data_IF_994711835215
#
_entry.id   IF_994711835215
#
_cell.length_a   1.000
_cell.length_b   1.000
_cell.length_c   1.000
_cell.angle_alpha   90.00
_cell.angle_beta   90.00
_cell.angle_gamma   90.00
#
_symmetry.space_group_name_H-M   'P 1'
#
loop_
_entity.id
_entity.type
_entity.pdbx_description
1 polymer ?
#
# COMPACT_ATOMS: atom_id res chain seq x y z
N UNK A 1 9.26 -29.94 -7.57
CA UNK A 1 9.35 -30.69 -6.62
C UNK A 1 9.82 -31.15 -5.74
N UNK A 2 10.53 -30.19 -4.80
CA UNK A 2 11.68 -30.24 -4.25
C UNK A 2 11.12 -29.53 -2.29
N UNK A 3 10.95 -30.58 -1.70
CA UNK A 3 10.33 -29.65 -0.16
C UNK A 3 11.89 -29.94 0.29
N UNK A 4 12.25 -28.93 1.04
CA UNK A 4 13.28 -29.26 2.11
C UNK A 4 12.52 -29.22 3.60
N UNK A 5 12.18 -30.52 3.52
CA UNK A 5 12.13 -30.24 5.18
C UNK A 5 13.25 -30.10 5.81
N UNK A 6 12.68 -29.17 6.31
CA UNK A 6 13.86 -28.49 8.10
C UNK A 6 12.84 -28.54 9.23
N UNK A 7 12.95 -29.96 9.88
CA UNK A 7 12.52 -30.71 11.03
C UNK A 7 10.98 -29.93 11.55
N UNK A 8 9.84 -30.48 10.82
CA UNK A 8 8.55 -30.85 11.78
C UNK A 8 7.90 -29.20 12.24
N UNK A 9 8.10 -28.20 11.62
CA UNK A 9 7.44 -26.95 11.78
C UNK A 9 7.22 -26.34 10.29
N UNK A 10 5.34 -26.90 10.15
CA UNK A 10 5.18 -25.78 9.24
C UNK A 10 5.16 -23.98 8.99
N UNK A 11 5.95 -23.82 8.50
CA UNK A 11 6.05 -22.21 8.81
C UNK A 11 5.02 -21.61 7.61
N UNK A 12 3.94 -21.46 8.62
CA UNK A 12 2.42 -20.59 7.49
C UNK A 12 3.40 -19.37 7.67
N UNK A 13 3.21 -19.09 5.94
CA UNK A 13 4.50 -17.59 5.65
C UNK A 13 3.11 -16.43 6.64
N UNK A 14 3.67 -15.59 7.42
CA UNK A 14 2.32 -14.55 7.79
C UNK A 14 2.49 -13.74 6.97
N UNK A 15 0.74 -13.54 6.44
CA UNK A 15 -0.56 -12.82 5.85
C UNK A 15 0.55 -11.60 6.53
N UNK A 16 0.33 -11.21 7.98
CA UNK A 16 0.39 -10.27 8.62
C UNK A 16 2.15 -9.77 9.39
N UNK A 17 2.47 -8.64 8.78
CA UNK A 17 3.90 -8.15 9.51
C UNK A 17 4.16 -8.16 10.57
N UNK A 18 3.10 -6.90 11.19
CA UNK A 18 2.95 -6.24 12.43
C UNK A 18 1.89 -6.67 12.99
N UNK A 19 2.37 -6.68 14.78
CA UNK A 19 1.61 -7.10 16.25
C UNK A 19 0.44 -6.18 15.85
N UNK A 20 -0.64 -6.38 16.02
CA UNK A 20 -2.40 -5.16 16.16
C UNK A 20 -2.05 -4.35 17.10
N UNK A 21 -1.22 -4.46 18.22
CA UNK A 21 -0.73 -3.39 18.99
C UNK A 21 0.17 -2.75 19.12
N UNK A 22 1.32 -2.47 18.11
CA UNK A 22 2.54 -1.77 17.47
C UNK A 22 1.96 -0.59 16.74
N UNK A 23 2.71 0.55 17.00
CA UNK A 23 2.05 1.60 16.95
C UNK A 23 1.51 2.07 15.29
N UNK A 24 0.99 2.84 14.78
CA UNK A 24 0.35 3.52 13.55
C UNK A 24 1.70 3.93 12.95
N UNK A 25 2.18 2.99 11.70
CA UNK A 25 3.23 3.71 10.58
C UNK A 25 3.12 5.04 10.01
N UNK A 26 3.89 5.51 9.44
CA UNK A 26 4.03 6.70 8.88
C UNK A 26 2.85 6.71 7.92
N UNK A 27 2.84 5.49 7.03
CA UNK A 27 2.05 5.32 5.95
C UNK A 27 0.34 5.21 6.23
N UNK A 28 0.01 4.53 8.06
CA UNK A 28 -1.23 4.45 7.96
C UNK A 28 -1.61 5.45 8.43
N UNK A 29 -0.40 6.92 9.28
CA UNK A 29 -1.05 8.31 9.76
C UNK A 29 -1.56 8.91 8.36
N UNK A 30 -0.97 8.70 7.56
CA UNK A 30 -1.08 9.47 6.28
C UNK A 30 -2.31 9.51 5.47
N UNK A 31 -2.92 7.87 5.60
CA UNK A 31 -3.33 7.61 4.91
C UNK A 31 -4.90 8.00 5.40
N UNK A 32 -4.65 7.54 6.97
CA UNK A 32 -6.13 8.20 8.05
C UNK A 32 -6.05 9.75 7.87
N UNK A 33 -5.27 10.42 7.53
CA UNK A 33 -5.38 11.84 7.58
C UNK A 33 -6.11 12.24 6.24
N UNK A 34 -5.02 11.36 5.62
CA UNK A 34 -6.01 11.65 3.66
C UNK A 34 -7.46 11.32 3.61
N UNK A 35 -7.68 10.51 4.51
CA UNK A 35 -9.22 9.68 4.07
C UNK A 35 -10.02 10.92 4.89
N UNK A 36 -9.80 11.31 6.25
CA UNK A 36 -10.62 12.16 7.05
C UNK A 36 -10.73 13.81 6.38
N UNK A 37 -9.62 13.66 5.41
CA UNK A 37 -9.57 15.08 5.21
C UNK A 37 -10.29 14.84 3.64
N UNK A 38 -10.41 14.33 3.55
CA UNK A 38 -11.35 13.78 1.63
C UNK A 38 -12.87 14.15 2.15
N UNK A 39 -13.21 13.33 3.12
CA UNK A 39 -14.13 13.38 3.85
C UNK A 39 -14.77 14.92 4.04
N UNK A 40 -14.30 15.60 4.00
CA UNK A 40 -14.56 17.10 4.42
C UNK A 40 -15.71 17.68 3.13
N UNK A 41 -16.50 18.29 3.50
CA UNK A 41 -17.86 18.69 2.58
C UNK A 41 -17.41 19.78 1.85
N UNK A 42 -16.35 20.72 2.26
CA UNK A 42 -15.93 21.67 1.70
C UNK A 42 -14.47 21.92 1.59
N UNK A 43 -13.76 22.52 0.74
CA UNK A 43 -12.36 23.21 0.54
C UNK A 43 -11.53 23.72 2.21
N UNK A 44 -12.61 24.36 2.69
CA UNK A 44 -12.65 25.41 4.22
C UNK A 44 -12.33 24.30 4.99
N UNK A 45 -13.51 23.57 4.92
CA UNK A 45 -13.59 22.92 6.08
C UNK A 45 -12.27 22.18 6.70
N UNK A 46 -11.92 21.14 5.05
CA UNK A 46 -10.73 20.42 5.55
C UNK A 46 -9.33 21.22 5.22
N UNK A 47 -9.22 22.88 5.26
CA UNK A 47 -8.14 23.36 5.60
C UNK A 47 -8.05 23.61 7.10
N UNK A 48 -9.65 23.93 7.54
CA UNK A 48 -9.86 24.34 8.98
C UNK A 48 -9.17 23.29 10.07
N UNK A 49 -9.29 21.86 9.46
CA UNK A 49 -9.06 20.64 10.38
C UNK A 49 -7.74 21.01 11.18
N UNK A 50 -7.94 20.09 12.54
CA UNK A 50 -6.68 20.06 13.19
C UNK A 50 -6.40 18.61 13.59
N UNK A 51 -5.45 17.74 13.46
CA UNK A 51 -5.49 16.44 14.13
C UNK A 51 -4.61 16.78 15.40
N UNK A 52 -5.76 16.28 16.43
CA UNK A 52 -5.20 16.15 17.93
C UNK A 52 -4.53 14.87 17.92
N UNK A 53 -5.28 14.39 17.66
CA UNK A 53 -4.21 12.74 18.32
C UNK A 53 -4.83 12.12 16.99
N UNK A 54 -4.18 10.65 16.87
CA UNK A 54 -3.75 10.00 15.53
C UNK A 54 -3.26 9.15 16.21
N UNK A 55 -3.97 7.83 16.70
CA UNK A 55 -3.05 7.31 17.88
C UNK A 55 -3.93 5.47 16.66
N UNK A 56 -3.53 4.43 16.99
CA UNK A 56 -3.92 3.09 16.86
C UNK A 56 -5.12 3.12 17.94
N UNK A 57 -6.66 2.78 17.14
CA UNK A 57 -7.62 2.16 17.66
C UNK A 57 -7.41 0.78 17.88
N UNK A 58 -7.10 0.27 19.36
CA UNK A 58 -6.53 -0.64 20.03
C UNK A 58 -7.27 -1.74 19.74
N UNK A 59 -7.45 -2.98 19.07
CA UNK A 59 -7.88 -4.07 18.51
C UNK A 59 -8.73 -5.07 20.60
N UNK A 60 -9.80 -5.77 20.07
CA UNK A 60 -10.30 -6.29 21.73
C UNK A 60 -9.38 -7.40 21.90
N UNK A 61 -9.43 -7.60 23.46
CA UNK A 61 -8.60 -8.41 24.10
C UNK A 61 -8.44 -9.72 23.29
N UNK A 62 -9.34 -10.55 22.97
CA UNK A 62 -9.34 -11.79 21.89
C UNK A 62 -8.84 -11.68 20.77
N UNK A 63 -8.32 -10.47 20.01
CA UNK A 63 -7.89 -10.37 18.84
C UNK A 63 -5.83 -10.31 19.09
N UNK A 64 -5.83 -9.59 20.32
CA UNK A 64 -4.41 -9.48 20.64
C UNK A 64 -4.03 -10.87 20.97
N UNK A 65 -4.90 -11.40 22.31
CA UNK A 65 -4.19 -12.87 22.64
C UNK A 65 -4.05 -13.99 21.03
N UNK A 66 -5.22 -14.24 19.90
CA UNK A 66 -5.11 -14.54 18.49
C UNK A 66 -3.26 -14.00 18.00
N UNK A 67 -3.42 -12.74 18.38
CA UNK A 67 -2.26 -12.30 17.41
C UNK A 67 -0.35 -12.71 18.40
N UNK A 68 -0.73 -12.95 19.76
CA UNK A 68 0.03 -13.17 20.22
C UNK A 68 0.58 -14.87 20.26
N UNK A 69 -0.28 -15.70 19.93
CA UNK A 69 -0.67 -16.72 19.47
C UNK A 69 0.28 -16.96 17.99
N UNK A 70 -0.45 -15.85 16.96
CA UNK A 70 0.28 -15.79 15.67
C UNK A 70 2.04 -15.77 15.69
N UNK A 71 2.51 -14.41 16.62
CA UNK A 71 3.67 -13.72 15.96
C UNK A 71 4.93 -14.31 17.46
N UNK A 72 4.38 -14.92 18.46
CA UNK A 72 5.00 -15.63 19.28
C UNK A 72 4.85 -16.81 19.84
N UNK A 73 5.35 -18.12 18.92
CA UNK A 73 5.33 -19.31 19.29
C UNK A 73 6.59 -19.51 19.99
N UNK A 74 6.42 -19.86 21.22
CA UNK A 74 5.46 -21.23 21.55
C UNK A 74 4.35 -20.90 22.49
N UNK A 75 3.89 -19.28 23.06
CA UNK A 75 2.46 -19.21 23.01
C UNK A 75 1.43 -19.80 22.75
N UNK A 76 0.77 -21.01 22.80
CA UNK A 76 -0.58 -21.26 22.69
C UNK A 76 -1.25 -21.08 24.11
N UNK A 77 -2.25 -20.00 23.97
CA UNK A 77 -3.25 -20.44 24.96
C UNK A 77 -3.47 -21.85 25.03
N UNK A 78 -3.26 -22.27 26.27
CA UNK A 78 -4.07 -23.74 26.73
C UNK A 78 -5.00 -23.86 26.03
N UNK A 79 -5.80 -23.97 24.93
CA UNK A 79 -7.01 -24.01 24.39
C UNK A 79 -7.18 -25.13 23.38
N UNK A 80 -5.98 -26.14 23.47
CA UNK A 80 -6.53 -27.97 23.13
C UNK A 80 -7.23 -28.54 24.21
N UNK A 81 -9.14 -28.74 24.11
CA UNK A 81 -9.06 -30.04 24.41
C UNK A 81 -8.93 -30.59 22.98
N UNK A 82 -8.36 -32.19 23.18
CA UNK A 82 -8.31 -32.81 21.96
C UNK A 82 -9.95 -33.25 21.34
N UNK A 83 -10.57 -32.66 20.41
CA UNK A 83 -11.48 -33.31 20.04
C UNK A 83 -11.64 -32.76 18.15
N UNK A 84 -12.15 -33.43 17.60
CA UNK A 84 -11.75 -33.18 16.35
C UNK A 84 -12.75 -31.96 15.43
N UNK A 85 -13.22 -30.68 16.61
CA UNK A 85 -13.89 -29.56 16.22
C UNK A 85 -13.46 -28.17 17.20
N UNK A 86 -11.81 -28.89 16.84
CA UNK A 86 -10.79 -27.75 16.92
C UNK A 86 -10.90 -26.05 16.31
N UNK A 87 -11.29 -25.03 17.30
CA UNK A 87 -11.69 -23.96 16.35
C UNK A 87 -10.27 -23.52 15.37
N UNK A 88 -10.38 -23.83 13.78
CA UNK A 88 -9.60 -22.86 12.93
C UNK A 88 -8.84 -21.69 13.24
N UNK A 89 -7.79 -21.85 13.67
CA UNK A 89 -7.04 -20.60 13.74
C UNK A 89 -7.11 -19.99 12.98
N UNK A 90 -7.44 -18.67 13.09
CA UNK A 90 -7.93 -17.25 11.93
C UNK A 90 -6.68 -17.13 11.31
N UNK A 91 -6.50 -17.88 9.95
CA UNK A 91 -5.23 -17.02 9.67
C UNK A 91 -4.87 -15.91 9.19
N UNK A 92 -5.87 -14.86 9.79
CA UNK A 92 -5.93 -13.47 9.37
C UNK A 92 -6.55 -13.22 10.99
N UNK A 93 -5.73 -11.99 11.12
CA UNK A 93 -6.29 -11.24 11.84
C UNK A 93 -7.45 -9.67 11.47
N UNK A 94 -7.97 -9.42 12.02
CA UNK A 94 -8.86 -8.29 11.77
C UNK A 94 -7.97 -6.89 11.11
N UNK A 95 -8.19 -6.45 10.62
CA UNK A 95 -8.14 -5.24 9.89
C UNK A 95 -7.62 -3.80 10.91
N UNK A 96 -6.57 -3.38 10.89
CA UNK A 96 -6.27 -2.67 12.01
C UNK A 96 -6.82 -1.13 11.84
N UNK A 97 -7.00 -0.56 12.80
CA UNK A 97 -7.81 0.58 12.67
C UNK A 97 -7.45 1.73 13.25
N UNK A 98 -7.50 2.97 12.93
CA UNK A 98 -7.30 4.43 13.79
C UNK A 98 -8.22 4.58 13.95
N UNK A 99 -7.83 5.64 15.26
CA UNK A 99 -8.81 6.97 15.65
C UNK A 99 -7.94 8.11 15.77
N UNK A 100 -8.66 8.90 15.29
CA UNK A 100 -8.20 10.45 14.60
C UNK A 100 -9.48 11.47 15.65
N UNK A 101 -8.76 12.05 16.45
CA UNK A 101 -9.43 13.41 17.13
C UNK A 101 -9.54 14.30 16.75
N UNK A 102 -9.85 15.51 15.91
CA UNK A 102 -10.13 16.05 14.88
C UNK A 102 -10.78 17.14 15.79
N UNK A 103 -10.08 18.35 15.76
CA UNK A 103 -10.44 19.52 15.87
C UNK A 103 -10.69 20.48 14.53
N UNK A 104 -12.44 21.16 14.58
CA UNK A 104 -12.29 22.05 13.36
C UNK A 104 -12.78 22.95 13.68
N UNK A 105 -11.73 24.29 12.89
CA UNK A 105 -11.85 26.22 13.82
C UNK A 105 -12.76 26.66 12.89
N UNK A 106 -13.58 25.75 11.86
CA UNK A 106 -14.57 26.98 11.18
C UNK A 106 -15.69 26.67 12.04
N UNK A 107 -16.14 25.33 12.11
CA UNK A 107 -17.10 24.97 12.89
C UNK A 107 -17.50 24.71 14.54
N UNK A 108 -16.12 25.17 14.84
CA UNK A 108 -15.89 24.96 16.29
C UNK A 108 -15.88 24.05 17.20
N UNK A 109 -15.84 22.92 16.43
CA UNK A 109 -16.57 21.35 16.73
C UNK A 109 -15.66 20.35 16.81
N UNK A 110 -15.05 19.70 17.76
CA UNK A 110 -14.36 18.57 18.14
C UNK A 110 -14.72 17.18 17.19
N UNK A 111 -14.37 16.17 17.00
CA UNK A 111 -14.89 15.33 16.02
C UNK A 111 -14.01 13.92 16.33
N UNK A 112 -14.38 12.54 16.69
CA UNK A 112 -13.95 11.19 16.49
C UNK A 112 -14.39 11.06 15.36
N UNK A 113 -12.83 10.30 14.75
CA UNK A 113 -13.47 9.90 13.26
C UNK A 113 -12.42 8.09 13.93
N UNK A 114 -13.40 6.51 13.33
CA UNK A 114 -12.28 5.96 13.49
C UNK A 114 -12.40 5.04 11.46
N UNK A 115 -10.88 5.31 11.49
CA UNK A 115 -9.83 5.05 9.99
C UNK A 115 -9.93 3.48 10.00
N UNK A 116 -10.79 2.27 9.37
CA UNK A 116 -9.74 0.67 8.81
C UNK A 116 -8.95 1.00 8.01
N UNK A 117 -8.38 0.52 8.58
CA UNK A 117 -7.19 -0.10 6.55
C UNK A 117 -7.62 -1.28 6.47
N UNK A 118 -8.58 -1.39 5.17
CA UNK A 118 -8.45 -2.54 4.12
C UNK A 118 -6.24 -2.66 3.84
N UNK A 119 -6.77 -4.34 3.67
CA UNK A 119 -5.01 -4.93 3.50
C UNK A 119 -5.09 -4.31 2.07
N UNK A 120 -5.79 -4.05 1.56
CA UNK A 120 -5.81 -3.81 -0.11
C UNK A 120 -5.14 -2.11 -0.23
N UNK A 121 -6.10 -2.01 0.69
CA UNK A 121 -5.26 0.22 1.01
C UNK A 121 -3.74 -0.08 1.14
N UNK A 122 -3.38 -0.47 2.00
CA UNK A 122 -2.07 -0.47 2.15
C UNK A 122 -0.94 -1.03 1.51
N UNK A 123 -1.80 -2.39 0.81
CA UNK A 123 -0.87 -2.77 0.05
C UNK A 123 -0.65 -2.06 -1.31
N UNK A 124 -1.38 -0.68 -1.75
CA UNK A 124 -1.21 0.05 -2.82
C UNK A 124 -0.26 0.98 -2.39
N UNK A 125 -0.13 1.13 -1.13
CA UNK A 125 0.73 2.33 -0.97
C UNK A 125 2.20 1.47 -0.36
N UNK A 126 2.34 0.47 0.32
CA UNK A 126 3.49 -0.30 0.42
C UNK A 126 3.95 -0.13 -1.10
N UNK A 127 3.05 -0.96 -2.09
CA UNK A 127 3.83 -1.17 -3.47
C UNK A 127 4.64 0.12 -3.87
N UNK A 128 3.71 1.04 -3.75
CA UNK A 128 4.08 1.88 -5.16
C UNK A 128 5.81 2.50 -4.50
N UNK A 129 5.83 3.04 -2.62
CA UNK A 129 6.57 3.52 -2.05
C UNK A 129 7.87 1.98 -2.44
N UNK A 130 7.57 0.74 -2.45
CA UNK A 130 8.70 0.16 -2.86
C UNK A 130 9.19 0.12 -3.93
N UNK A 131 8.28 0.54 -5.07
CA UNK A 131 9.00 0.90 -6.46
C UNK A 131 9.57 1.82 -6.35
N UNK A 132 9.09 2.78 -5.96
CA UNK A 132 9.79 4.07 -6.16
C UNK A 132 11.35 4.47 -5.46
N UNK A 133 11.58 3.53 -4.14
CA UNK A 133 12.81 3.34 -3.37
C UNK A 133 13.52 2.61 -4.00
N UNK A 134 13.00 2.11 -5.23
CA UNK A 134 13.83 0.35 -6.09
C UNK A 134 14.81 1.21 -6.95
N UNK A 135 16.21 1.44 -6.80
CA UNK A 135 17.27 1.47 -7.72
C UNK A 135 17.22 1.49 -9.34
N UNK A 136 17.04 0.20 -9.65
CA UNK A 136 16.96 0.08 -10.94
C UNK A 136 15.52 0.39 -11.53
N UNK A 137 14.55 0.66 -10.72
CA UNK A 137 13.26 1.48 -11.17
C UNK A 137 13.39 2.70 -11.58
N UNK A 138 14.48 3.61 -10.55
CA UNK A 138 14.48 4.90 -10.38
C UNK A 138 15.66 5.42 -11.54
N UNK A 139 16.60 4.27 -11.85
CA UNK A 139 17.99 4.03 -13.19
C UNK A 139 16.52 4.35 -14.63
N UNK A 140 15.32 3.59 -14.71
CA UNK A 140 14.69 3.05 -15.75
C UNK A 140 13.97 4.68 -16.28
N UNK A 141 13.46 4.83 -15.28
CA UNK A 141 12.52 6.60 -15.72
C UNK A 141 13.94 7.41 -15.45
N UNK A 142 15.15 7.39 -15.00
CA UNK A 142 16.01 8.58 -15.82
C UNK A 142 16.11 8.14 -16.89
N UNK A 143 16.13 6.88 -17.13
CA UNK A 143 16.56 7.08 -18.88
C UNK A 143 15.47 7.04 -19.52
N UNK A 144 14.73 7.53 -19.29
CA UNK A 144 13.12 7.93 -19.63
C UNK A 144 12.93 9.54 -19.62
N UNK A 145 13.72 10.31 -19.13
CA UNK A 145 13.56 11.98 -18.79
C UNK A 145 12.59 11.75 -17.73
N UNK A 146 12.15 10.81 -16.47
CA UNK A 146 12.08 11.06 -15.18
C UNK A 146 12.42 11.04 -14.41
N UNK A 147 13.03 12.24 -14.02
CA UNK A 147 13.76 12.85 -12.53
C UNK A 147 12.90 13.02 -11.58
N UNK A 148 11.59 13.25 -11.37
CA UNK A 148 11.04 13.25 -10.15
C UNK A 148 9.86 12.55 -10.07
N UNK A 149 10.12 11.64 -9.19
CA UNK A 149 9.27 10.25 -8.94
C UNK A 149 8.49 11.01 -7.80
N UNK A 150 8.18 12.38 -7.86
CA UNK A 150 6.76 12.55 -6.81
C UNK A 150 5.59 12.91 -7.80
N UNK A 151 5.99 12.96 -8.83
CA UNK A 151 5.23 12.87 -10.27
C UNK A 151 4.96 11.41 -11.15
N UNK A 152 5.63 10.49 -10.08
CA UNK A 152 5.07 8.84 -10.83
C UNK A 152 4.25 8.33 -9.68
N UNK A 153 3.28 7.69 -10.47
CA UNK A 153 2.21 7.12 -9.37
C UNK A 153 2.27 5.74 -9.89
N UNK A 154 2.23 4.63 -8.86
CA UNK A 154 2.79 3.57 -9.00
C UNK A 154 1.02 2.19 -9.08
N UNK A 155 0.54 1.86 -9.72
CA UNK A 155 -0.91 1.55 -9.57
C UNK A 155 -0.84 -0.21 -9.77
N UNK A 156 -0.59 -0.73 -8.33
CA UNK A 156 -0.87 -2.01 -8.43
C UNK A 156 -1.78 -2.67 -8.76
N UNK A 157 -1.61 -3.67 -9.84
CA UNK A 157 -2.63 -4.56 -10.44
C UNK A 157 -2.55 -5.98 -10.13
N UNK A 158 -3.30 -6.46 -10.49
CA UNK A 158 -3.46 -8.02 -9.83
C UNK A 158 -2.37 -8.79 -11.34
N UNK A 159 -1.86 -9.79 -10.42
CA UNK A 159 -0.77 -10.49 -11.38
C UNK A 159 -1.90 -11.15 -12.63
N UNK A 160 -2.84 -11.71 -12.68
CA UNK A 160 -3.13 -12.91 -13.40
C UNK A 160 -2.54 -14.29 -12.97
N UNK A 161 -2.53 -15.32 -13.66
CA UNK A 161 -2.70 -16.85 -13.85
C UNK A 161 -1.59 -16.80 -15.14
N UNK A 162 -0.63 -16.85 -15.33
CA UNK A 162 0.20 -16.94 -16.52
C UNK A 162 0.71 -18.20 -16.92
N UNK A 163 1.79 -18.41 -15.87
CA UNK A 163 2.72 -19.41 -15.21
C UNK A 163 3.47 -19.99 -13.79
N UNK A 164 3.66 -21.59 -13.68
CA UNK A 164 3.75 -21.29 -12.03
C UNK A 164 4.38 -19.93 -11.05
N UNK A 165 5.00 -19.34 -12.38
CA UNK A 165 6.04 -18.14 -11.31
C UNK A 165 4.92 -17.27 -11.30
N UNK A 166 3.49 -16.97 -11.49
CA UNK A 166 2.22 -16.33 -11.06
C UNK A 166 1.29 -17.06 -9.58
N UNK A 167 2.13 -18.32 -9.40
CA UNK A 167 1.55 -19.50 -9.11
C UNK A 167 0.41 -18.80 -7.39
N UNK A 168 -0.92 -19.35 -6.89
CA UNK A 168 -1.86 -18.16 -6.12
C UNK A 168 -1.21 -18.84 -4.59
N UNK A 169 0.00 -19.65 -4.52
CA UNK A 169 0.97 -19.52 -3.08
C UNK A 169 2.25 -18.52 -3.32
N UNK A 170 1.83 -17.58 -4.07
CA UNK A 170 2.40 -16.38 -4.21
C UNK A 170 2.27 -15.20 -3.89
N UNK A 171 1.85 -14.13 -3.41
CA UNK A 171 1.27 -12.97 -3.42
C UNK A 171 1.94 -12.03 -4.59
N UNK A 172 1.90 -11.33 -5.49
CA UNK A 172 2.55 -10.60 -6.52
C UNK A 172 1.59 -9.94 -6.91
N UNK A 173 1.90 -8.62 -7.24
CA UNK A 173 1.53 -7.40 -7.87
C UNK A 173 2.19 -7.16 -8.81
N UNK A 174 1.51 -6.70 -10.09
CA UNK A 174 2.61 -6.33 -11.54
C UNK A 174 2.09 -5.17 -11.52
N UNK A 175 1.95 -3.92 -10.96
CA UNK A 175 1.72 -2.90 -11.57
C UNK A 175 2.44 -1.87 -12.49
N UNK A 176 1.38 -1.19 -12.74
CA UNK A 176 1.38 -0.23 -13.71
C UNK A 176 1.76 1.12 -13.44
N UNK A 177 2.75 1.83 -14.50
CA UNK A 177 3.25 3.10 -14.01
C UNK A 177 2.52 4.64 -15.12
N UNK A 178 2.48 5.51 -14.52
CA UNK A 178 1.99 6.48 -14.92
C UNK A 178 2.94 7.77 -14.25
N UNK A 179 2.91 9.03 -15.47
CA UNK A 179 3.51 10.04 -15.04
C UNK A 179 3.17 11.23 -15.54
N UNK A 180 2.75 12.17 -14.17
CA UNK A 180 2.21 13.38 -14.13
C UNK A 180 2.86 14.26 -14.99
N UNK A 181 2.36 15.37 -15.35
CA UNK A 181 3.33 16.74 -15.98
C UNK A 181 3.48 17.48 -14.77
N UNK A 182 2.83 17.84 -13.62
CA UNK A 182 2.79 19.24 -12.76
C UNK A 182 2.00 18.48 -11.69
N UNK A 183 2.54 18.54 -10.50
CA UNK A 183 1.84 18.22 -9.48
C UNK A 183 0.97 19.17 -8.25
N UNK A 184 0.37 19.91 -9.30
CA UNK A 184 -0.21 20.76 -8.56
C UNK A 184 -1.41 21.46 -9.33
N UNK A 185 -1.58 20.84 -10.39
CA UNK A 185 -2.73 20.58 -11.46
C UNK A 185 -4.02 19.62 -10.99
N UNK A 186 -5.04 19.82 -10.32
CA UNK A 186 -6.20 19.65 -9.54
C UNK A 186 -7.24 18.61 -10.68
N UNK A 187 -6.72 19.04 -12.15
CA UNK A 187 -7.25 18.67 -13.33
C UNK A 187 -7.02 17.59 -14.04
N UNK A 188 -5.53 17.42 -14.07
CA UNK A 188 -4.68 16.76 -14.92
C UNK A 188 -5.41 14.93 -14.57
N UNK A 189 -5.48 14.33 -15.63
CA UNK A 189 -5.62 12.84 -15.22
C UNK A 189 -4.60 12.16 -15.03
N UNK A 190 -4.24 11.48 -14.00
CA UNK A 190 -2.75 10.80 -13.39
C UNK A 190 -3.11 9.67 -14.87
N UNK A 191 -3.81 9.37 -15.10
CA UNK A 191 -3.81 8.12 -15.96
C UNK A 191 -3.07 8.01 -17.31
N UNK A 192 -3.07 9.21 -18.04
CA UNK A 192 -3.60 9.95 -19.09
C UNK A 192 -1.84 9.68 -19.92
N UNK A 193 -1.31 9.41 -18.77
CA UNK A 193 0.26 9.16 -19.22
C UNK A 193 1.24 8.03 -19.22
N UNK A 194 1.07 6.79 -19.28
CA UNK A 194 1.31 5.46 -18.97
C UNK A 194 3.25 5.66 -19.68
N UNK A 195 3.70 4.92 -18.11
CA UNK A 195 5.25 4.93 -18.60
C UNK A 195 5.61 3.61 -19.33
N UNK A 196 5.27 3.33 -20.56
CA UNK A 196 5.93 2.12 -21.70
C UNK A 196 7.23 0.99 -20.87
N UNK A 197 6.88 0.04 -21.63
CA UNK A 197 8.74 -0.84 -21.94
C UNK A 197 8.98 -1.25 -20.23
N UNK A 198 8.22 -0.67 -19.12
CA UNK A 198 8.62 -1.45 -17.74
C UNK A 198 7.89 -2.37 -17.38
N UNK A 199 8.25 -2.98 -16.70
CA UNK A 199 7.65 -4.79 -16.11
C UNK A 199 8.23 -4.21 -14.65
N UNK A 200 6.93 -4.60 -13.71
CA UNK A 200 7.79 -5.03 -12.28
C UNK A 200 6.75 -5.71 -12.25
N UNK A 201 7.77 -6.59 -11.38
CA UNK A 201 6.94 -7.50 -10.34
C UNK A 201 7.29 -6.93 -8.75
N UNK A 202 6.10 -7.45 -7.54
CA UNK A 202 6.42 -6.87 -6.96
C UNK A 202 5.72 -7.85 -5.39
N UNK A 203 6.53 -8.73 -4.55
CA UNK A 203 6.43 -9.53 -4.09
C UNK A 203 5.79 -8.68 -2.58
N UNK A 204 4.80 -8.42 -2.26
CA UNK A 204 3.85 -7.97 -1.60
C UNK A 204 4.31 -8.60 -0.26
N UNK A 205 4.17 -9.96 -0.06
CA UNK A 205 4.73 -11.04 1.05
C UNK A 205 6.32 -10.64 1.63
N UNK A 206 7.21 -9.51 0.89
CA UNK A 206 8.17 -9.71 1.11
C UNK A 206 9.05 -8.40 0.67
N UNK A 207 8.07 -7.71 -0.02
CA UNK A 207 8.13 -5.81 0.08
C UNK A 207 9.45 -5.68 -0.78
N UNK A 208 9.69 -6.73 -1.75
CA UNK A 208 10.50 -6.82 -2.96
C UNK A 208 9.93 -6.58 -3.97
N UNK A 209 10.46 -5.31 -4.56
CA UNK A 209 10.17 -5.11 -6.25
C UNK A 209 11.38 -5.80 -7.33
N UNK A 210 11.18 -6.28 -8.06
CA UNK A 210 11.86 -6.82 -9.47
C UNK A 210 11.43 -5.89 -10.53
N UNK A 211 12.43 -5.51 -11.23
CA UNK A 211 11.91 -4.43 -11.99
C UNK A 211 12.79 -5.31 -13.17
N UNK A 212 12.05 -5.00 -14.36
CA UNK A 212 12.41 -5.87 -15.77
C UNK A 212 12.35 -4.71 -16.61
N UNK A 213 13.38 -3.79 -17.14
CA UNK A 213 13.14 -3.34 -18.59
C UNK A 213 13.36 -3.99 -19.82
N UNK A 214 12.56 -4.28 -20.38
CA UNK A 214 12.85 -4.72 -21.73
C UNK A 214 13.11 -3.80 -22.75
N UNK A 215 14.37 -4.08 -23.51
CA UNK A 215 15.15 -3.14 -23.88
C UNK A 215 14.82 -2.69 -25.50
N UNK A 216 13.47 -3.88 -25.55
CA UNK A 216 12.94 -3.87 -26.91
C UNK A 216 11.06 -2.49 -26.80
N UNK A 217 11.89 -1.31 -27.35
CA UNK A 217 10.99 -0.45 -27.34
C UNK A 217 10.65 0.56 -25.95
N UNK A 218 11.47 1.35 -26.24
CA UNK A 218 11.61 2.57 -25.56
C UNK A 218 10.77 3.35 -26.07
N UNK A 219 9.23 3.60 -25.81
CA UNK A 219 8.20 4.66 -26.16
C UNK A 219 8.81 5.77 -25.49
N UNK A 220 8.76 7.01 -25.32
CA UNK A 220 8.96 8.01 -24.53
C UNK A 220 7.75 8.28 -24.31
N UNK A 221 7.44 8.69 -22.80
CA UNK A 221 6.00 9.10 -22.49
C UNK A 221 5.35 10.05 -23.01
N UNK A 222 4.83 10.21 -24.35
CA UNK A 222 4.10 10.79 -25.09
C UNK A 222 4.16 12.34 -24.89
N UNK A 223 5.13 13.08 -25.13
CA UNK A 223 4.83 14.71 -24.62
C UNK A 223 3.83 15.13 -25.77
N UNK A 224 2.85 15.76 -25.53
CA UNK A 224 1.86 16.77 -26.55
C UNK A 224 2.98 17.77 -26.62
N UNK A 225 2.68 18.27 -27.96
CA UNK A 225 3.56 19.05 -28.75
C UNK A 225 3.10 20.10 -27.48
N UNK A 226 4.78 21.09 -26.94
CA UNK A 226 4.45 21.99 -26.61
C UNK A 226 3.61 23.08 -27.52
N UNK A 227 2.90 23.89 -26.59
CA UNK A 227 2.20 24.73 -27.93
C UNK A 227 2.80 25.99 -27.84
N UNK A 228 3.76 26.17 -29.06
CA UNK A 228 4.30 26.86 -29.22
C UNK A 228 3.81 28.50 -29.24
N UNK A 229 4.19 29.44 -28.40
CA UNK A 229 3.29 30.78 -28.53
C UNK A 229 3.68 31.54 -30.64
N UNK A 230 2.58 31.50 -31.12
CA UNK A 230 2.80 32.19 -32.08
C UNK A 230 2.40 33.63 -31.60
N UNK A 231 3.19 34.51 -31.42
CA UNK A 231 3.40 35.83 -31.81
C UNK A 231 2.94 36.70 -33.23
N UNK A 232 1.92 37.39 -33.11
CA UNK A 232 1.39 38.54 -34.27
C UNK A 232 1.37 37.83 -35.31
N UNK A 233 -0.21 37.70 -35.74
CA UNK A 233 -0.39 38.79 -36.80
C UNK A 233 -2.15 39.08 -36.35
#
# INVERSE_FOLDING_TARGET
MGVETISGIEIFARTQRSHPLDPLSAAEIAVAVTTVKAAASTPEVRDGMRFVEVALLEPEKNVVALADAYFFRPFQPSLLPGNRNAPIIATKLPPRRAKLVVYNRQTNETSIWIVEFSEDAMEFVECEATVKSHPPFIEAMRKRGIDDMDLVTVDPWCAGYYSDADAPSRRIAKPLVFCRTESDNPIENGYARPVEGIHIIVKTELLTAIARSSADGCVAATTPPRAHGSSRL
#
